data_IF_315224724524
#
_entry.id   IF_315224724524
#
_cell.length_a   1.000
_cell.length_b   1.000
_cell.length_c   1.000
_cell.angle_alpha   90.00
_cell.angle_beta   90.00
_cell.angle_gamma   90.00
#
_symmetry.space_group_name_H-M   'P 1'
#
loop_
_entity.id
_entity.type
_entity.pdbx_description
1 polymer ?
#
# COMPACT_ATOMS: atom_id res chain seq x y z
N UNK A 1 -25.24 -29.91 7.93
CA UNK A 1 -25.46 -28.95 9.66
C UNK A 1 -26.73 -28.43 8.56
N UNK A 2 -27.84 -27.73 8.63
CA UNK A 2 -28.62 -26.40 7.85
C UNK A 2 -28.20 -24.85 8.60
N UNK A 3 -27.41 -24.52 7.25
CA UNK A 3 -27.00 -22.68 8.02
C UNK A 3 -28.06 -22.27 8.52
N UNK A 4 -28.24 -21.93 9.29
CA UNK A 4 -28.88 -20.79 10.30
C UNK A 4 -29.80 -19.53 9.65
N UNK A 5 -28.43 -19.25 8.37
CA UNK A 5 -29.37 -18.27 7.11
C UNK A 5 -29.15 -18.52 5.77
N UNK A 6 -29.35 -17.53 4.77
CA UNK A 6 -29.58 -17.61 3.74
C UNK A 6 -28.32 -16.83 2.87
N UNK A 7 -27.95 -15.91 3.80
CA UNK A 7 -26.65 -15.17 3.18
C UNK A 7 -25.69 -15.32 3.99
N UNK A 8 -24.63 -15.25 3.84
CA UNK A 8 -23.02 -14.86 5.22
C UNK A 8 -21.75 -14.58 3.62
N UNK A 9 -21.85 -13.25 4.89
CA UNK A 9 -20.47 -12.61 4.44
C UNK A 9 -19.07 -13.04 5.73
N UNK A 10 -17.88 -12.48 4.79
CA UNK A 10 -16.83 -12.94 5.40
C UNK A 10 -16.05 -12.70 4.43
N UNK A 11 -14.68 -12.40 5.01
CA UNK A 11 -13.20 -12.55 4.51
C UNK A 11 -13.26 -14.44 4.26
N UNK A 12 -12.07 -14.40 3.09
CA UNK A 12 -11.52 -16.04 2.76
C UNK A 12 -11.10 -16.85 3.71
N UNK A 13 -10.89 -16.37 4.94
CA UNK A 13 -11.02 -17.67 5.98
C UNK A 13 -12.08 -18.21 6.87
N UNK A 14 -13.40 -17.28 6.67
CA UNK A 14 -14.68 -17.37 6.89
C UNK A 14 -14.84 -18.75 5.59
N UNK A 15 -14.68 -18.59 4.76
CA UNK A 15 -14.95 -19.66 3.45
C UNK A 15 -13.95 -20.67 3.57
N UNK A 16 -13.09 -20.68 3.54
CA UNK A 16 -11.49 -21.83 3.97
C UNK A 16 -12.26 -22.71 5.11
N UNK A 17 -13.09 -22.44 6.45
CA UNK A 17 -13.45 -23.13 7.13
C UNK A 17 -13.74 -24.29 6.67
N UNK A 18 -13.90 -25.57 7.39
CA UNK A 18 -14.43 -26.92 7.23
C UNK A 18 -15.55 -26.75 8.06
N UNK A 19 -16.35 -25.42 8.30
CA UNK A 19 -17.62 -25.40 8.29
C UNK A 19 -17.95 -25.15 7.89
N UNK A 20 -17.99 -24.50 6.49
CA UNK A 20 -19.00 -24.28 5.12
C UNK A 20 -18.44 -25.25 4.12
N UNK A 21 -17.52 -26.39 4.53
CA UNK A 21 -17.30 -27.36 3.27
C UNK A 21 -18.47 -28.15 2.54
N UNK A 22 -18.89 -27.72 1.38
CA UNK A 22 -19.84 -28.17 0.36
C UNK A 22 -21.29 -27.81 1.04
N UNK A 23 -21.39 -26.83 1.90
CA UNK A 23 -22.95 -25.92 2.49
C UNK A 23 -23.30 -25.10 1.53
N UNK A 24 -22.34 -24.18 1.06
CA UNK A 24 -23.06 -23.26 0.13
C UNK A 24 -23.50 -23.69 -1.46
N UNK A 25 -24.43 -23.18 -2.04
CA UNK A 25 -24.91 -23.09 -3.19
C UNK A 25 -23.71 -22.58 -3.63
N UNK A 26 -23.54 -21.21 -3.64
CA UNK A 26 -22.52 -20.11 -4.88
C UNK A 26 -21.77 -19.27 -3.37
N UNK A 27 -20.60 -19.01 -4.05
CA UNK A 27 -19.89 -17.85 -3.42
C UNK A 27 -19.54 -16.84 -4.52
N UNK A 28 -19.71 -15.58 -4.47
CA UNK A 28 -19.54 -14.32 -4.70
C UNK A 28 -17.84 -13.75 -3.81
N UNK A 29 -17.36 -13.12 -5.19
CA UNK A 29 -15.78 -12.81 -4.79
C UNK A 29 -15.90 -11.72 -5.38
N UNK A 30 -16.64 -10.38 -4.79
CA UNK A 30 -16.37 -9.10 -4.87
C UNK A 30 -14.14 -8.70 -4.62
N UNK A 31 -14.48 -7.68 -6.00
CA UNK A 31 -12.87 -7.26 -6.34
C UNK A 31 -12.04 -8.50 -6.26
N UNK A 32 -12.28 -9.53 -7.37
CA UNK A 32 -11.39 -10.70 -7.50
C UNK A 32 -10.56 -10.48 -7.94
N UNK A 33 -10.11 -9.29 -8.41
CA UNK A 33 -8.55 -8.74 -9.01
C UNK A 33 -7.69 -8.50 -7.87
N UNK A 34 -8.08 -8.62 -6.96
CA UNK A 34 -7.35 -8.41 -5.63
C UNK A 34 -7.20 -9.54 -4.94
N UNK A 35 -7.69 -10.89 -5.28
CA UNK A 35 -7.85 -11.94 -4.43
C UNK A 35 -7.02 -12.89 -5.20
N UNK A 36 -5.74 -13.24 -4.50
CA UNK A 36 -4.62 -14.01 -4.90
C UNK A 36 -5.39 -15.83 -5.30
N UNK A 37 -5.18 -16.45 -6.06
CA UNK A 37 -5.40 -17.65 -6.22
C UNK A 37 -5.55 -18.34 -5.77
N UNK A 38 -4.48 -18.80 -4.55
CA UNK A 38 -4.32 -19.74 -3.53
C UNK A 38 -5.98 -19.54 -2.57
N UNK A 39 -5.49 -18.18 -2.26
CA UNK A 39 -6.92 -17.46 -1.77
C UNK A 39 -8.58 -18.41 -1.97
N UNK A 40 -8.47 -18.62 -3.50
CA UNK A 40 -9.52 -18.68 -3.93
C UNK A 40 -9.88 -20.14 -3.78
N UNK A 41 -8.89 -20.70 -3.95
CA UNK A 41 -8.69 -22.17 -3.70
C UNK A 41 -8.72 -22.89 -2.82
N UNK A 42 -8.72 -22.52 -1.45
CA UNK A 42 -9.41 -22.32 -0.08
C UNK A 42 -10.17 -21.91 -0.24
N UNK A 43 -11.00 -21.19 -0.56
CA UNK A 43 -12.30 -20.44 -0.43
C UNK A 43 -13.29 -21.94 -0.87
N UNK A 44 -12.74 -22.13 -2.23
CA UNK A 44 -13.53 -23.23 -3.40
C UNK A 44 -14.08 -24.08 -2.44
N UNK A 45 -13.83 -24.84 -1.15
CA UNK A 45 -14.13 -25.72 -0.80
C UNK A 45 -15.47 -25.83 -0.02
N UNK A 46 -15.87 -24.41 0.03
CA UNK A 46 -17.07 -24.07 0.75
C UNK A 46 -18.39 -24.45 -0.57
N UNK A 47 -17.99 -24.36 -2.04
CA UNK A 47 -19.20 -24.61 -2.92
C UNK A 47 -18.37 -24.56 -4.35
N UNK A 48 -19.28 -25.54 -4.97
CA UNK A 48 -19.03 -26.22 -6.36
C UNK A 48 -19.10 -24.27 -7.29
N UNK A 49 -19.57 -23.69 -7.50
CA UNK A 49 -20.37 -22.58 -8.28
C UNK A 49 -19.86 -21.29 -7.72
N UNK A 50 -18.76 -20.64 -8.10
CA UNK A 50 -17.81 -19.57 -7.76
C UNK A 50 -18.29 -18.40 -8.92
N UNK A 51 -18.60 -17.06 -8.28
CA UNK A 51 -19.24 -15.99 -9.00
C UNK A 51 -17.75 -14.99 -9.00
N UNK A 52 -16.86 -14.55 -9.56
CA UNK A 52 -16.13 -13.78 -9.49
C UNK A 52 -16.04 -12.11 -10.22
N UNK A 53 -16.31 -11.46 -9.51
CA UNK A 53 -16.63 -10.05 -9.25
C UNK A 53 -15.39 -8.97 -9.68
N UNK A 54 -14.92 -8.31 -10.47
CA UNK A 54 -13.60 -7.56 -10.10
C UNK A 54 -13.18 -6.79 -11.66
N UNK A 55 -11.95 -6.40 -11.46
CA UNK A 55 -11.64 -5.65 -12.70
C UNK A 55 -9.66 -5.86 -12.38
N UNK A 56 -9.19 -6.70 -13.62
CA UNK A 56 -7.44 -6.99 -13.42
C UNK A 56 -7.10 -5.51 -13.80
N UNK A 57 -7.44 -4.40 -14.47
CA UNK A 57 -6.88 -3.28 -14.36
C UNK A 57 -6.65 -2.52 -13.72
N UNK A 58 -7.34 -2.80 -12.39
CA UNK A 58 -7.36 -1.97 -11.22
C UNK A 58 -5.76 -2.73 -10.63
N UNK A 59 -5.54 -1.86 -9.58
CA UNK A 59 -4.79 -1.90 -8.52
C UNK A 59 -4.91 -3.58 -7.88
N UNK A 60 -4.08 -4.46 -8.31
CA UNK A 60 -3.72 -5.71 -7.36
C UNK A 60 -3.56 -5.40 -5.88
N UNK A 61 -3.90 -6.37 -5.03
CA UNK A 61 -3.22 -6.44 -3.28
C UNK A 61 -1.71 -6.49 -3.46
N UNK A 62 -1.48 -6.04 -2.58
CA UNK A 62 -0.17 -6.06 -2.08
C UNK A 62 0.13 -7.53 -1.01
N UNK A 63 0.95 -8.38 -1.92
CA UNK A 63 1.13 -9.72 -1.36
C UNK A 63 2.04 -9.51 -0.66
N UNK A 64 1.89 -9.79 1.38
CA UNK A 64 2.44 -9.98 1.79
C UNK A 64 3.04 -11.99 1.91
N UNK A 65 4.39 -11.70 1.20
CA UNK A 65 4.90 -13.11 0.81
C UNK A 65 4.66 -13.48 -0.51
N UNK A 66 5.80 -14.25 -0.79
CA UNK A 66 5.82 -15.03 -2.10
C UNK A 66 5.36 -16.69 -2.39
N UNK A 67 4.22 -16.35 -3.55
CA UNK A 67 4.10 -17.57 -3.39
C UNK A 67 4.43 -18.43 -4.85
N UNK A 68 4.68 -19.67 -4.50
CA UNK A 68 5.23 -20.39 -5.80
C UNK A 68 4.68 -20.24 -7.01
N UNK A 69 5.09 -19.93 -8.41
CA UNK A 69 4.13 -19.97 -9.76
C UNK A 69 2.95 -19.04 -9.43
N UNK A 70 2.24 -19.43 -9.91
CA UNK A 70 1.37 -18.59 -10.72
C UNK A 70 0.05 -18.63 -9.25
N UNK A 71 0.08 -19.36 -7.96
CA UNK A 71 -0.44 -19.02 -6.94
C UNK A 71 -0.52 -17.49 -6.22
N UNK A 72 0.40 -16.81 -6.72
CA UNK A 72 0.28 -15.57 -6.43
C UNK A 72 -0.46 -14.50 -6.67
N UNK A 73 -0.77 -15.04 -7.95
CA UNK A 73 -1.53 -14.20 -9.32
C UNK A 73 -3.11 -14.18 -8.59
N UNK A 74 -3.07 -12.55 -8.63
CA UNK A 74 -5.11 -12.37 -8.49
C UNK A 74 -5.91 -13.47 -9.43
N UNK A 75 -6.87 -13.98 -8.69
CA UNK A 75 -7.83 -14.99 -9.99
C UNK A 75 -8.44 -14.56 -11.18
N UNK A 76 -8.23 -12.85 -11.20
CA UNK A 76 -8.92 -12.96 -12.41
C UNK A 76 -7.70 -12.61 -13.19
N UNK A 77 -6.38 -11.80 -12.78
CA UNK A 77 -5.35 -12.59 -13.85
C UNK A 77 -5.24 -13.36 -14.21
N UNK A 78 -4.80 -14.63 -13.37
CA UNK A 78 -4.71 -16.24 -13.34
C UNK A 78 -5.80 -16.48 -14.57
N UNK A 79 -6.95 -16.20 -14.68
CA UNK A 79 -7.94 -16.60 -15.97
C UNK A 79 -8.01 -16.16 -17.01
N UNK A 80 -7.57 -14.70 -16.86
CA UNK A 80 -7.37 -13.92 -18.10
C UNK A 80 -5.79 -14.38 -18.81
N UNK A 81 -5.22 -14.47 -18.45
CA UNK A 81 -3.63 -14.22 -18.89
C UNK A 81 -3.62 -13.08 -19.58
N UNK A 82 -2.73 -13.32 -20.70
CA UNK A 82 -2.84 -12.14 -21.56
C UNK A 82 -4.17 -11.15 -22.21
N UNK A 83 -4.98 -11.05 -21.67
CA UNK A 83 -5.96 -10.93 -22.40
C UNK A 83 -6.75 -9.51 -21.46
N UNK A 84 -6.48 -8.04 -21.75
CA UNK A 84 -6.93 -6.91 -21.11
C UNK A 84 -8.30 -6.82 -20.61
N UNK A 85 -9.52 -7.21 -21.32
CA UNK A 85 -10.65 -7.31 -21.19
C UNK A 85 -11.30 -9.17 -20.70
N UNK A 86 -12.31 -9.18 -20.26
CA UNK A 86 -13.07 -10.78 -20.45
C UNK A 86 -13.37 -11.09 -21.93
N UNK A 87 -12.72 -12.07 -22.59
CA UNK A 87 -13.24 -12.95 -23.62
C UNK A 87 -14.85 -13.53 -23.68
N UNK A 88 -15.57 -13.37 -24.28
CA UNK A 88 -17.08 -13.51 -24.37
C UNK A 88 -17.60 -15.12 -24.03
N UNK A 89 -16.15 -15.75 -24.35
CA UNK A 89 -16.68 -17.55 -24.25
C UNK A 89 -16.21 -17.52 -22.39
N UNK A 90 -15.55 -16.61 -21.73
CA UNK A 90 -14.68 -16.64 -20.63
C UNK A 90 -15.75 -16.04 -19.38
N UNK A 91 -16.30 -14.99 -19.88
CA UNK A 91 -17.23 -14.54 -19.12
C UNK A 91 -18.12 -13.03 -19.19
N UNK A 92 -18.83 -12.27 -18.25
CA UNK A 92 -19.06 -11.40 -18.78
C UNK A 92 -18.59 -10.20 -18.67
N UNK A 93 -18.74 -9.40 -19.18
CA UNK A 93 -17.59 -7.69 -19.49
C UNK A 93 -19.20 -6.70 -19.40
N UNK A 94 -18.66 -5.84 -18.29
CA UNK A 94 -19.93 -4.96 -18.10
C UNK A 94 -19.58 -3.67 -18.74
N UNK A 95 -19.55 -3.48 -19.86
CA UNK A 95 -18.95 -2.40 -20.78
C UNK A 95 -19.20 -1.47 -21.12
N UNK A 96 -20.60 -0.64 -19.86
CA UNK A 96 -21.24 0.39 -19.74
C UNK A 96 -20.78 1.22 -18.73
N UNK A 97 -20.22 2.29 -18.36
CA UNK A 97 -19.64 3.09 -17.03
C UNK A 97 -20.78 4.07 -17.19
N UNK A 98 -21.24 4.45 -15.96
CA UNK A 98 -22.63 5.43 -15.08
C UNK A 98 -21.42 6.62 -14.52
N UNK A 99 -20.34 6.19 -14.81
CA UNK A 99 -19.31 7.42 -13.34
C UNK A 99 -18.83 8.54 -14.33
N UNK A 100 -17.96 8.43 -16.02
CA UNK A 100 -17.55 9.21 -16.82
C UNK A 100 -18.00 9.67 -17.46
N UNK A 101 -17.56 10.90 -18.26
CA UNK A 101 -18.14 11.80 -19.11
C UNK A 101 -17.77 10.95 -20.36
N UNK A 102 -18.39 10.94 -21.76
CA UNK A 102 -17.68 10.39 -22.63
C UNK A 102 -16.38 10.61 -23.14
N UNK A 103 -15.98 11.77 -22.91
CA UNK A 103 -14.53 12.33 -23.00
C UNK A 103 -13.22 11.89 -22.43
N UNK A 104 -13.65 11.38 -21.34
CA UNK A 104 -13.13 10.45 -19.78
C UNK A 104 -13.05 9.41 -20.50
N UNK A 105 -14.33 8.67 -21.00
CA UNK A 105 -14.50 7.64 -21.46
C UNK A 105 -13.85 6.58 -22.07
N UNK A 106 -13.62 7.22 -23.39
CA UNK A 106 -12.79 7.78 -24.40
C UNK A 106 -11.15 6.81 -24.36
N UNK A 107 -10.90 8.03 -23.51
CA UNK A 107 -9.23 8.05 -23.26
C UNK A 107 -9.17 6.68 -22.43
N UNK A 108 -9.41 6.32 -21.32
CA UNK A 108 -9.58 5.36 -20.75
C UNK A 108 -9.81 3.53 -21.32
N UNK A 109 -10.64 3.74 -22.17
CA UNK A 109 -11.73 2.39 -23.01
C UNK A 109 -10.59 2.40 -23.75
N UNK A 110 -10.04 3.14 -24.64
CA UNK A 110 -8.84 2.90 -25.59
C UNK A 110 -7.42 2.22 -25.27
N UNK A 111 -7.16 3.16 -23.67
CA UNK A 111 -5.79 2.49 -23.15
C UNK A 111 -5.67 1.43 -22.03
N UNK A 112 -6.96 0.91 -21.75
CA UNK A 112 -7.12 -0.14 -20.96
C UNK A 112 -8.08 -1.55 -20.98
N UNK A 113 -8.83 -0.90 -21.86
CA UNK A 113 -10.21 -1.70 -22.76
C UNK A 113 -10.90 -2.18 -23.93
N UNK A 114 -9.39 -2.39 -24.38
CA UNK A 114 -9.77 -2.63 -25.90
C UNK A 114 -10.88 -1.81 -26.79
N UNK A 115 -10.98 -0.72 -26.22
CA UNK A 115 -12.00 0.30 -26.97
C UNK A 115 -13.29 -0.26 -26.67
N UNK A 116 -13.68 -1.30 -25.63
CA UNK A 116 -15.06 -1.74 -25.29
C UNK A 116 -15.75 -0.96 -24.18
N UNK A 117 -15.47 -0.33 -23.32
CA UNK A 117 -15.82 0.17 -22.73
C UNK A 117 -16.61 1.64 -23.13
N UNK A 118 -17.99 2.14 -22.66
CA UNK A 118 -18.63 2.87 -23.39
C UNK A 118 -19.24 3.90 -22.21
N UNK A 119 -19.72 5.35 -22.33
CA UNK A 119 -20.48 5.72 -21.04
C UNK A 119 -22.03 5.70 -21.57
N UNK A 120 -22.64 5.43 -20.39
CA UNK A 120 -23.88 5.50 -20.27
C UNK A 120 -24.86 7.17 -20.83
N UNK A 121 -25.67 7.43 -21.51
CA UNK A 121 -26.05 8.69 -21.92
C UNK A 121 -26.22 10.03 -21.06
N UNK A 122 -26.53 8.98 -20.10
CA UNK A 122 -27.05 10.60 -18.87
C UNK A 122 -25.70 10.97 -17.70
N UNK A 123 -24.36 9.88 -18.64
CA UNK A 123 -22.90 10.73 -17.76
C UNK A 123 -23.08 11.98 -18.32
N UNK A 124 -23.24 12.46 -20.03
CA UNK A 124 -22.97 13.63 -20.78
C UNK A 124 -23.24 14.71 -20.16
N UNK A 125 -24.73 14.36 -19.48
CA UNK A 125 -25.50 15.56 -18.57
C UNK A 125 -24.92 16.43 -16.99
N UNK A 126 -23.65 15.80 -17.11
CA UNK A 126 -23.02 16.90 -16.01
C UNK A 126 -21.94 17.38 -16.95
N UNK A 127 -21.85 18.65 -16.25
CA UNK A 127 -20.70 19.38 -16.89
C UNK A 127 -20.16 20.50 -15.42
N UNK A 128 -19.08 21.17 -16.18
CA UNK A 128 -18.20 22.01 -15.29
C UNK A 128 -18.51 23.13 -16.19
N UNK A 129 -18.73 24.34 -15.74
CA UNK A 129 -18.38 25.38 -16.48
C UNK A 129 -17.35 26.62 -15.22
N UNK A 130 -16.14 26.36 -16.04
CA UNK A 130 -15.02 27.25 -15.64
C UNK A 130 -14.93 28.48 -16.13
N UNK A 131 -14.92 29.22 -15.40
CA UNK A 131 -14.56 30.67 -15.67
C UNK A 131 -13.18 31.62 -15.12
N UNK A 132 -12.56 31.74 -16.29
CA UNK A 132 -11.32 32.71 -15.85
C UNK A 132 -10.18 31.62 -14.90
N UNK A 133 -10.53 30.27 -15.20
CA UNK A 133 -9.25 29.49 -14.85
C UNK A 133 -8.65 28.53 -15.80
N UNK A 134 -7.74 28.77 -15.66
CA UNK A 134 -6.49 27.31 -16.82
C UNK A 134 -6.67 26.16 -16.62
N UNK A 135 -8.10 25.99 -16.77
CA UNK A 135 -8.97 24.61 -16.97
C UNK A 135 -9.69 24.44 -18.06
N UNK A 136 -9.47 23.06 -18.60
CA UNK A 136 -10.84 22.68 -19.94
C UNK A 136 -11.95 22.88 -18.90
N UNK A 137 -13.44 22.92 -19.44
CA UNK A 137 -14.56 22.37 -18.78
C UNK A 137 -14.98 20.77 -18.61
N UNK A 138 -13.92 19.80 -19.24
CA UNK A 138 -13.89 18.21 -19.67
C UNK A 138 -12.39 18.09 -20.08
N UNK A 139 -12.44 16.57 -19.84
CA UNK A 139 -11.63 15.96 -20.19
C UNK A 139 -10.56 15.49 -19.28
N UNK A 140 -9.08 15.19 -19.54
CA UNK A 140 -7.98 15.32 -18.82
C UNK A 140 -6.77 15.77 -19.33
N UNK A 141 -6.22 16.76 -18.06
CA UNK A 141 -5.18 18.03 -18.38
C UNK A 141 -3.60 17.41 -17.60
N UNK A 142 -2.75 17.30 -18.34
CA UNK A 142 -1.59 17.18 -17.56
C UNK A 142 -0.79 18.80 -17.67
N UNK A 143 0.02 19.04 -16.33
CA UNK A 143 0.45 19.97 -15.81
C UNK A 143 1.36 19.81 -15.14
N UNK A 144 2.56 20.33 -16.53
CA UNK A 144 3.79 19.99 -15.89
C UNK A 144 4.46 21.18 -14.49
N UNK A 145 5.33 20.45 -13.45
CA UNK A 145 6.05 21.30 -12.57
C UNK A 145 7.32 20.63 -12.49
N UNK A 146 7.89 21.87 -12.88
CA UNK A 146 9.70 21.93 -12.65
C UNK A 146 9.75 21.76 -11.35
N UNK A 147 10.66 20.74 -10.98
CA UNK A 147 11.27 20.06 -9.78
C UNK A 147 12.27 19.20 -10.19
N UNK A 148 13.49 18.83 -9.47
CA UNK A 148 14.05 18.28 -9.34
C UNK A 148 14.46 17.46 -7.79
N UNK A 149 14.78 15.99 -8.00
CA UNK A 149 15.11 15.66 -6.41
C UNK A 149 14.06 15.28 -5.53
N UNK A 150 12.35 15.00 -5.99
CA UNK A 150 11.43 14.79 -5.37
C UNK A 150 10.96 13.82 -5.37
N UNK A 151 11.34 12.90 -4.45
CA UNK A 151 11.10 11.17 -4.88
C UNK A 151 9.68 10.81 -3.84
N UNK A 152 9.77 12.23 -2.76
CA UNK A 152 8.97 11.73 -1.39
C UNK A 152 7.92 12.88 -1.19
N UNK A 153 7.93 14.07 -1.50
CA UNK A 153 7.47 15.26 -1.55
C UNK A 153 8.00 16.48 -2.30
N UNK A 154 7.21 17.11 -3.65
CA UNK A 154 7.21 18.65 -3.76
C UNK A 154 6.63 19.28 -3.49
N UNK A 155 7.36 20.90 -3.03
CA UNK A 155 6.40 21.88 -2.86
C UNK A 155 5.94 22.20 -3.99
N UNK A 156 7.07 22.32 -4.94
CA UNK A 156 6.04 22.88 -6.42
C UNK A 156 4.52 22.16 -7.02
N UNK A 157 4.55 21.15 -7.26
CA UNK A 157 3.39 20.19 -7.14
C UNK A 157 2.15 20.87 -6.05
N UNK A 158 3.19 20.62 -5.21
CA UNK A 158 1.80 21.12 -3.87
C UNK A 158 1.24 22.57 -4.47
N UNK A 159 1.60 23.52 -4.40
CA UNK A 159 1.79 24.38 -4.72
C UNK A 159 0.79 24.52 -5.81
N UNK A 160 1.40 23.88 -7.34
CA UNK A 160 0.38 24.02 -8.46
C UNK A 160 -1.16 23.58 -7.72
N UNK A 161 -1.35 22.12 -7.39
CA UNK A 161 -2.53 21.49 -7.04
C UNK A 161 -3.30 22.57 -6.50
N UNK A 162 -2.46 22.98 -5.14
CA UNK A 162 -3.16 23.88 -4.13
C UNK A 162 -3.91 24.95 -4.83
N UNK A 163 -3.19 25.52 -5.89
CA UNK A 163 -3.44 26.86 -6.30
C UNK A 163 -4.90 26.44 -7.63
N UNK A 164 -4.64 25.32 -8.15
CA UNK A 164 -5.82 24.98 -9.29
C UNK A 164 -6.74 24.68 -8.07
N UNK A 165 -6.93 23.92 -7.00
CA UNK A 165 -8.09 23.06 -6.26
C UNK A 165 -8.81 24.31 -5.52
N UNK A 166 -8.39 25.58 -5.31
CA UNK A 166 -8.95 27.05 -4.52
C UNK A 166 -9.39 27.52 -5.84
N UNK A 167 -8.67 27.60 -7.09
CA UNK A 167 -9.63 27.76 -8.34
C UNK A 167 -10.66 27.06 -8.66
N UNK A 168 -10.94 25.87 -8.40
CA UNK A 168 -12.27 25.31 -8.77
C UNK A 168 -13.41 25.38 -7.45
N UNK A 169 -12.80 25.81 -6.53
CA UNK A 169 -13.90 26.02 -5.27
C UNK A 169 -14.94 27.32 -5.58
N UNK A 170 -16.32 27.29 -5.65
CA UNK A 170 -17.15 27.84 -5.97
C UNK A 170 -17.62 27.73 -7.34
N UNK A 171 -16.84 27.17 -8.69
CA UNK A 171 -16.53 27.51 -10.08
C UNK A 171 -18.26 26.50 -9.81
N UNK A 172 -18.96 26.60 -11.07
CA UNK A 172 -20.45 26.09 -11.33
C UNK A 172 -20.39 24.60 -11.80
N UNK A 173 -20.84 23.64 -11.19
CA UNK A 173 -20.98 22.01 -11.65
C UNK A 173 -22.57 21.76 -11.98
N UNK A 174 -23.13 21.14 -12.63
CA UNK A 174 -24.23 20.99 -13.40
C UNK A 174 -24.14 19.23 -12.78
N UNK A 175 -25.76 18.75 -12.11
CA UNK A 175 -25.69 17.34 -11.93
C UNK A 175 -26.74 17.07 -13.10
N UNK A 176 -27.22 15.83 -13.42
CA UNK A 176 -27.84 15.00 -14.34
C UNK A 176 -29.26 15.04 -13.96
N UNK A 177 -29.46 15.64 -12.88
CA UNK A 177 -31.14 16.41 -12.41
C UNK A 177 -31.11 17.83 -12.97
N UNK A 178 -29.70 18.21 -13.75
CA UNK A 178 -29.65 19.45 -14.23
C UNK A 178 -29.97 20.58 -13.03
N UNK A 179 -29.91 20.53 -11.83
CA UNK A 179 -29.03 21.12 -10.61
C UNK A 179 -28.00 21.87 -10.96
N UNK A 180 -27.98 23.24 -10.90
CA UNK A 180 -26.42 24.25 -11.07
C UNK A 180 -26.43 24.26 -9.88
N UNK A 181 -25.26 24.32 -8.93
CA UNK A 181 -24.48 24.70 -7.98
C UNK A 181 -23.08 24.68 -7.97
N UNK A 182 -22.72 25.59 -6.45
CA UNK A 182 -21.19 25.63 -7.06
C UNK A 182 -20.12 24.57 -6.51
N UNK A 183 -19.26 24.28 -7.01
CA UNK A 183 -18.30 23.21 -6.42
C UNK A 183 -18.02 23.64 -5.05
N UNK A 184 -17.92 22.65 -3.89
CA UNK A 184 -17.70 22.24 -2.95
C UNK A 184 -16.05 21.28 -2.67
N UNK A 185 -15.62 21.24 -1.15
CA UNK A 185 -14.36 20.16 -1.32
C UNK A 185 -15.18 18.62 -1.16
N UNK A 186 -16.39 18.45 -0.83
CA UNK A 186 -16.69 16.92 -1.54
C UNK A 186 -16.82 16.91 -2.55
N UNK A 187 -16.83 17.53 -3.69
CA UNK A 187 -16.70 17.44 -5.32
C UNK A 187 -15.13 17.21 -5.44
N UNK A 188 -14.15 17.19 -5.01
CA UNK A 188 -13.19 17.45 -5.49
C UNK A 188 -12.01 16.58 -4.59
N UNK A 189 -11.43 15.67 -5.43
CA UNK A 189 -10.44 14.26 -4.43
C UNK A 189 -9.21 14.39 -4.83
N UNK A 190 -8.45 15.22 -4.21
CA UNK A 190 -7.14 15.35 -4.92
C UNK A 190 -6.29 13.39 -4.53
N UNK A 191 -5.56 12.99 -4.93
CA UNK A 191 -5.43 11.74 -4.87
C UNK A 191 -3.71 12.09 -5.22
N UNK A 192 -3.14 11.44 -4.41
CA UNK A 192 -1.04 11.56 -4.29
C UNK A 192 -0.93 9.75 -4.41
N UNK A 193 -0.18 9.25 -5.46
CA UNK A 193 0.48 8.23 -4.99
C UNK A 193 1.19 8.40 -3.34
N UNK A 194 0.89 7.56 -2.88
CA UNK A 194 1.58 7.84 -1.43
C UNK A 194 2.08 6.68 -0.77
N UNK A 195 3.10 6.18 -0.29
CA UNK A 195 4.45 7.06 -0.37
C UNK A 195 4.78 5.85 0.83
N UNK A 196 5.90 5.30 0.72
CA UNK A 196 6.93 4.55 1.71
C UNK A 196 7.06 4.47 2.24
N UNK A 197 6.31 5.68 3.33
CA UNK A 197 6.18 5.70 4.47
C UNK A 197 4.93 5.24 5.00
N UNK A 198 3.87 5.38 4.47
CA UNK A 198 2.54 4.86 4.47
C UNK A 198 2.82 3.50 4.64
N UNK A 199 3.36 3.02 4.09
CA UNK A 199 3.43 1.52 3.98
C UNK A 199 4.21 0.96 4.92
N UNK A 200 5.18 1.50 5.40
CA UNK A 200 6.30 1.27 6.37
C UNK A 200 5.26 1.48 7.76
N UNK A 201 4.31 2.79 7.10
CA UNK A 201 3.47 2.72 8.72
C UNK A 201 2.53 2.06 8.98
N UNK A 202 2.15 1.55 7.74
CA UNK A 202 1.28 0.07 7.46
C UNK A 202 1.66 -1.15 8.53
N UNK A 203 3.14 -1.49 8.09
CA UNK A 203 3.90 -2.44 8.69
C UNK A 203 4.42 -2.21 10.15
N UNK A 204 4.35 -1.04 10.96
CA UNK A 204 4.38 -0.71 11.97
C UNK A 204 3.42 -0.30 13.09
N UNK A 205 2.16 0.10 12.20
CA UNK A 205 1.14 -0.20 12.81
C UNK A 205 0.61 -1.88 13.15
N UNK A 206 0.94 -2.42 12.17
CA UNK A 206 0.32 -4.11 12.30
C UNK A 206 1.66 -4.70 13.74
N UNK A 207 2.44 -4.15 14.11
CA UNK A 207 3.19 -4.83 15.25
C UNK A 207 3.03 -4.10 16.59
N UNK A 208 1.88 -4.67 17.28
CA UNK A 208 1.55 -3.79 18.15
C UNK A 208 3.25 -3.66 19.40
N UNK A 209 3.31 -1.70 18.96
CA UNK A 209 4.06 -1.38 19.78
C UNK A 209 5.17 -1.03 19.06
N UNK A 210 5.06 0.66 18.35
CA UNK A 210 6.24 1.17 18.02
C UNK A 210 7.56 0.47 17.29
N UNK A 211 8.27 -0.29 16.52
CA UNK A 211 9.63 -0.42 16.59
C UNK A 211 10.19 -0.85 15.23
N UNK A 212 10.51 -0.29 14.46
CA UNK A 212 11.43 -0.09 13.11
C UNK A 212 12.43 -0.40 13.05
N UNK A 213 13.25 -1.22 12.62
CA UNK A 213 14.82 -1.79 12.49
C UNK A 213 15.59 -1.46 11.50
N UNK A 214 17.34 -0.92 11.66
CA UNK A 214 18.06 -0.89 10.26
C UNK A 214 18.11 -2.53 10.48
N UNK A 215 18.02 -2.91 8.71
CA UNK A 215 17.94 -4.36 8.17
C UNK A 215 19.18 -3.68 6.94
N UNK A 216 20.12 -4.15 7.25
CA UNK A 216 20.94 -4.82 6.25
C UNK A 216 21.23 -6.58 5.66
N UNK A 217 20.42 -7.10 4.69
CA UNK A 217 20.28 -7.89 4.52
C UNK A 217 21.56 -9.00 3.75
N UNK A 218 22.96 -8.35 3.73
CA UNK A 218 23.86 -8.98 3.26
C UNK A 218 24.44 -8.90 1.94
N UNK A 219 23.43 -8.94 1.47
CA UNK A 219 22.78 -9.09 0.04
C UNK A 219 23.06 -7.48 -0.90
N UNK A 220 22.96 -5.73 -0.16
CA UNK A 220 22.75 -5.03 -0.56
C UNK A 220 23.90 -4.20 -0.90
N UNK A 221 23.99 -3.33 -2.12
CA UNK A 221 25.43 -2.76 -2.22
C UNK A 221 25.56 -1.88 -1.09
N UNK A 222 26.69 -1.70 -0.48
CA UNK A 222 27.21 -1.26 1.12
C UNK A 222 27.11 0.67 1.23
N UNK A 223 27.24 0.31 -0.26
CA UNK A 223 27.59 2.84 -0.24
C UNK A 223 25.96 2.88 -0.45
N UNK A 224 24.43 2.18 -1.46
CA UNK A 224 23.47 2.31 -1.51
C UNK A 224 22.82 2.42 -0.06
N UNK A 225 23.47 1.34 0.73
CA UNK A 225 22.75 1.51 1.95
C UNK A 225 22.93 2.13 2.84
N UNK A 226 24.28 2.52 3.08
CA UNK A 226 24.79 4.00 3.28
C UNK A 226 23.68 5.12 3.31
N UNK A 227 23.38 5.14 2.02
CA UNK A 227 22.98 6.49 2.01
C UNK A 227 21.24 6.43 1.17
N UNK A 228 20.55 4.94 2.11
CA UNK A 228 19.38 4.56 2.29
C UNK A 228 18.76 5.58 3.50
N UNK A 229 17.30 6.17 3.02
CA UNK A 229 17.20 7.01 3.93
C UNK A 229 16.67 6.76 5.85
N UNK A 230 16.40 5.37 5.55
CA UNK A 230 16.67 4.77 7.22
C UNK A 230 17.75 4.34 7.49
N UNK A 231 18.94 5.17 7.28
CA UNK A 231 20.79 5.02 7.38
C UNK A 231 20.27 6.81 7.56
N UNK A 232 19.62 7.72 6.79
CA UNK A 232 20.07 9.23 7.02
C UNK A 232 19.18 9.48 8.40
N UNK A 233 17.86 9.14 8.60
CA UNK A 233 17.39 9.04 9.72
C UNK A 233 17.53 9.15 10.89
N UNK A 234 18.15 7.63 10.78
CA UNK A 234 19.42 7.48 12.05
C UNK A 234 20.38 8.02 12.50
N UNK A 235 20.70 8.91 11.17
CA UNK A 235 22.37 9.95 11.62
C UNK A 235 21.53 11.24 12.15
N UNK A 236 20.34 11.71 11.92
CA UNK A 236 19.93 12.70 12.22
C UNK A 236 19.11 12.65 13.36
N UNK A 237 18.53 11.33 13.57
CA UNK A 237 18.28 11.18 15.20
C UNK A 237 19.10 11.10 16.08
N UNK A 238 20.57 10.12 16.29
CA UNK A 238 21.38 10.14 17.05
C UNK A 238 22.16 11.10 17.60
N UNK A 239 22.23 11.55 18.76
CA UNK A 239 23.31 12.40 19.27
C UNK A 239 24.39 11.82 18.99
N UNK A 240 25.85 13.01 18.97
CA UNK A 240 26.87 12.97 18.29
C UNK A 240 27.20 12.41 19.52
N UNK A 241 27.31 12.46 20.84
CA UNK A 241 27.64 12.06 21.87
C UNK A 241 28.19 10.45 21.78
N UNK A 242 26.67 9.66 21.67
CA UNK A 242 26.53 8.51 21.59
C UNK A 242 26.91 7.65 20.07
N UNK A 243 27.13 8.35 19.05
CA UNK A 243 27.77 7.91 17.94
C UNK A 243 29.03 7.70 18.48
N UNK A 244 29.67 9.13 18.80
CA UNK A 244 31.19 9.01 19.19
C UNK A 244 31.67 7.55 19.68
N UNK A 245 30.68 7.54 21.04
CA UNK A 245 31.09 6.39 21.99
C UNK A 245 30.86 4.83 21.28
N UNK A 246 29.84 4.68 20.38
CA UNK A 246 30.00 3.67 19.67
C UNK A 246 31.16 3.16 18.93
N UNK A 247 30.97 4.30 17.76
CA UNK A 247 32.27 3.91 16.79
C UNK A 247 33.53 4.04 17.91
N UNK A 248 33.90 4.68 18.84
CA UNK A 248 35.16 4.72 19.35
C UNK A 248 35.23 3.50 20.07
N UNK A 249 34.53 2.58 20.76
CA UNK A 249 33.90 1.37 20.95
C UNK A 249 34.84 -0.02 19.82
N UNK A 250 33.95 0.30 19.02
CA UNK A 250 34.03 -0.51 18.18
C UNK A 250 35.76 -0.04 17.10
N UNK A 251 36.34 0.82 17.50
CA UNK A 251 38.00 1.25 16.79
C UNK A 251 38.48 0.77 17.83
N UNK A 252 38.65 0.27 19.58
CA UNK A 252 39.43 -0.40 20.06
C UNK A 252 39.76 -1.51 20.15
N UNK A 253 38.15 -2.76 19.51
CA UNK A 253 38.87 -3.77 19.26
C UNK A 253 37.73 -4.15 17.53
N UNK A 254 37.90 -3.87 16.40
CA UNK A 254 36.68 -4.44 15.48
C UNK A 254 36.65 -5.78 15.24
N UNK A 255 37.70 -6.69 15.44
CA UNK A 255 36.89 -8.17 15.20
C UNK A 255 36.07 -8.51 16.20
N UNK A 256 36.10 -7.81 17.75
CA UNK A 256 35.25 -8.59 18.80
C UNK A 256 34.08 -7.49 19.08
N UNK A 257 34.49 -6.00 19.12
CA UNK A 257 32.95 -5.03 19.05
C UNK A 257 32.60 -4.98 18.19
N UNK A 258 32.61 -5.27 16.50
CA UNK A 258 31.67 -5.35 15.86
C UNK A 258 30.64 -6.28 16.10
N UNK A 259 30.81 -7.53 16.64
CA UNK A 259 30.32 -8.62 16.31
C UNK A 259 28.49 -8.26 17.98
N UNK A 260 27.62 -8.59 17.84
CA UNK A 260 26.52 -8.19 18.41
C UNK A 260 26.33 -6.87 19.12
N UNK A 261 26.42 -6.09 17.90
CA UNK A 261 26.13 -4.63 17.95
C UNK A 261 24.19 -4.90 18.02
N UNK A 262 23.65 -3.87 18.79
CA UNK A 262 22.39 -4.05 18.92
C UNK A 262 21.39 -3.82 17.86
N UNK A 263 20.48 -4.49 17.22
CA UNK A 263 19.74 -4.17 16.11
C UNK A 263 19.18 -3.06 16.27
N UNK A 264 19.84 -1.78 15.61
CA UNK A 264 19.18 -0.31 15.82
C UNK A 264 17.75 -0.50 15.45
N UNK A 265 16.96 0.30 16.52
CA UNK A 265 15.43 0.02 16.21
C UNK A 265 15.35 1.50 16.21
N UNK A 266 14.31 2.08 15.63
CA UNK A 266 13.88 3.28 15.43
C UNK A 266 12.66 3.78 15.69
N UNK A 267 11.93 3.88 16.63
CA UNK A 267 11.34 4.81 17.19
C UNK A 267 10.28 4.31 17.81
N UNK A 268 9.49 5.12 18.78
CA UNK A 268 7.96 5.44 18.98
C UNK A 268 7.97 6.74 19.07
N UNK A 269 7.17 7.90 18.47
CA UNK A 269 6.88 8.88 18.50
C UNK A 269 7.86 10.48 18.33
N UNK A 270 8.73 10.03 19.32
CA UNK A 270 9.90 11.07 19.72
C UNK A 270 11.38 10.25 20.15
N UNK A 271 11.59 8.87 20.18
CA UNK A 271 12.59 8.38 21.37
C UNK A 271 13.74 7.27 20.46
N UNK A 272 14.65 7.88 20.55
CA UNK A 272 15.74 7.00 19.75
C UNK A 272 16.62 6.41 20.79
N UNK A 273 16.09 4.77 20.66
CA UNK A 273 15.95 3.84 21.55
C UNK A 273 17.08 2.75 21.33
N UNK A 274 18.02 1.87 21.88
CA UNK A 274 18.73 0.73 21.43
C UNK A 274 17.94 -0.88 21.54
N UNK A 275 18.12 -1.31 20.79
CA UNK A 275 17.10 -2.26 20.79
C UNK A 275 17.51 -3.71 20.36
N UNK A 276 17.89 -4.79 21.05
CA UNK A 276 18.18 -6.18 20.73
C UNK A 276 16.68 -7.12 20.29
N UNK A 277 16.35 -7.18 19.32
CA UNK A 277 15.01 -8.03 18.80
C UNK A 277 15.40 -9.31 19.19
N UNK A 278 14.48 -10.43 19.46
CA UNK A 278 15.09 -11.60 19.66
C UNK A 278 13.20 -12.71 19.66
N UNK A 279 13.62 -13.60 18.78
CA UNK A 279 12.40 -14.91 19.05
C UNK A 279 11.97 -14.90 20.25
N UNK A 280 10.96 -15.44 20.94
CA UNK A 280 10.70 -15.32 22.23
C UNK A 280 11.44 -16.50 22.73
N UNK A 281 11.87 -17.72 22.13
CA UNK A 281 12.52 -19.07 22.50
C UNK A 281 14.05 -18.32 21.88
N UNK A 282 14.87 -17.81 21.71
CA UNK A 282 16.00 -17.51 21.47
C UNK A 282 16.66 -16.62 22.58
N UNK A 283 18.32 -17.00 22.65
CA UNK A 283 18.69 -16.72 23.72
C UNK A 283 19.87 -15.63 23.02
N UNK A 284 19.70 -14.82 24.28
CA UNK A 284 20.86 -13.57 23.63
C UNK A 284 22.48 -13.69 24.01
N UNK A 285 22.93 -13.59 23.02
CA UNK A 285 24.41 -13.94 22.58
C UNK A 285 25.50 -13.22 23.88
N UNK A 286 26.41 -14.13 24.02
CA UNK A 286 27.69 -13.23 24.94
C UNK A 286 27.96 -11.82 24.02
N UNK A 287 28.20 -11.87 23.31
CA UNK A 287 28.64 -10.53 22.65
C UNK A 287 27.24 -9.38 22.38
N UNK A 288 26.40 -10.17 22.36
CA UNK A 288 25.28 -8.69 22.76
C UNK A 288 25.29 -8.93 23.95
N UNK A 289 24.96 -9.31 24.98
CA UNK A 289 25.13 -9.15 26.53
C UNK A 289 26.18 -7.77 26.98
N UNK A 290 27.37 -8.32 26.41
CA UNK A 290 28.60 -7.90 25.97
C UNK A 290 28.12 -6.21 25.98
N UNK A 291 27.60 -5.43 24.53
CA UNK A 291 27.05 -4.60 24.33
C UNK A 291 25.71 -3.89 25.16
N UNK A 292 25.17 -4.54 25.65
CA UNK A 292 24.43 -4.21 26.45
C UNK A 292 24.39 -3.57 28.14
N UNK A 293 25.19 -4.44 28.31
CA UNK A 293 26.21 -3.96 29.85
C UNK A 293 26.92 -2.98 29.71
N UNK A 294 27.28 -2.85 28.56
CA UNK A 294 28.21 -1.00 28.13
C UNK A 294 27.25 -0.26 28.09
N UNK A 295 26.29 -0.19 27.84
CA UNK A 295 25.23 0.58 27.02
C UNK A 295 24.21 1.16 28.47
N UNK A 296 24.53 0.30 29.23
CA UNK A 296 23.99 0.82 30.51
C UNK A 296 24.65 1.65 31.43
N UNK A 297 26.04 1.22 31.08
CA UNK A 297 27.00 1.79 31.95
C UNK A 297 27.43 3.24 30.94
N UNK A 298 27.61 3.42 30.19
CA UNK A 298 27.49 4.62 29.20
C UNK A 298 26.01 5.29 29.63
N UNK A 299 25.01 4.72 30.08
CA UNK A 299 23.66 5.62 30.22
C UNK A 299 22.97 5.84 28.81
N UNK A 300 23.15 4.69 27.59
CA UNK A 300 22.68 5.01 26.57
C UNK A 300 20.99 3.69 27.05
N UNK A 301 20.13 4.73 26.33
CA UNK A 301 18.73 3.94 26.71
C UNK A 301 18.82 2.21 25.99
N UNK A 302 18.32 1.16 26.84
CA UNK A 302 18.59 -0.01 25.68
C UNK A 302 17.86 -1.14 26.46
N UNK A 303 17.19 -1.89 25.49
CA UNK A 303 16.21 -2.89 25.80
C UNK A 303 16.27 -4.42 24.75
N UNK A 304 15.38 -5.38 25.33
CA UNK A 304 15.42 -6.74 24.49
C UNK A 304 14.19 -6.84 24.23
N UNK A 305 13.53 -6.71 23.02
CA UNK A 305 12.73 -7.16 22.52
C UNK A 305 11.96 -8.21 21.95
N UNK A 306 10.94 -8.93 22.32
CA UNK A 306 10.72 -10.19 22.30
C UNK A 306 9.38 -10.10 21.18
N UNK A 307 9.85 -10.65 20.12
CA UNK A 307 8.76 -10.85 18.65
C UNK A 307 8.48 -12.30 18.71
N UNK A 308 7.44 -12.39 18.53
CA UNK A 308 6.70 -14.09 18.17
C UNK A 308 6.80 -13.89 16.65
N UNK A 309 7.25 -15.07 16.33
CA UNK A 309 7.67 -15.17 14.85
C UNK A 309 6.04 -15.44 13.94
N UNK A 310 5.66 -14.64 13.18
CA UNK A 310 4.79 -15.26 11.78
C UNK A 310 5.23 -16.48 11.14
#
# INVERSE_FOLDING_TARGET
MSLGADLFAGTAWTFASPHFDGQLDYLFIDEAGQVATANVVAMATATKNIILVGDQMQLGQPIQGTHPGEAGLSVLEFLLGDHSTIPAERGIFLGQTRRMRPSICQFISDAFYDGRLTAHESTAERSLDLQGIDLPNEGIVMISAEHEGCSQKSVEEGEIIKAKYDALLGQEFTDRDGTTRPITEDDILVVRSINLSDFINQQIKRSEGTWTRLIYNGDQDMLAYAKSEIVQDFLQRIDSDTFAKIVYRIAQNPNENRSGVSDFIIWNDDELRMVEVKKVREQVRESQLNWLSWMIDENIPVEIVRVKAV
#
